data_IF_617985174092
#
_entry.id   IF_617985174092
#
_cell.length_a   1.000
_cell.length_b   1.000
_cell.length_c   1.000
_cell.angle_alpha   90.00
_cell.angle_beta   90.00
_cell.angle_gamma   90.00
#
_symmetry.space_group_name_H-M   'P 1'
#
loop_
_entity.id
_entity.type
_entity.pdbx_description
1 polymer ?
#
# COMPACT_ATOMS: atom_id res chain seq x y z
N UNK A 1 -18.92 -4.45 -29.97
CA UNK A 1 -18.62 -3.88 -29.29
C UNK A 1 -18.96 -3.08 -28.49
N UNK A 2 -20.63 -3.25 -28.92
CA UNK A 2 -21.52 -2.26 -27.80
C UNK A 2 -21.73 -3.08 -26.06
N UNK A 3 -21.47 -4.86 -26.10
CA UNK A 3 -22.17 -5.61 -24.74
C UNK A 3 -20.98 -4.88 -23.47
N UNK A 4 -19.59 -5.06 -24.08
CA UNK A 4 -18.72 -4.80 -23.37
C UNK A 4 -18.53 -3.23 -22.46
N UNK A 5 -18.82 -2.23 -23.33
CA UNK A 5 -19.05 -1.04 -22.94
C UNK A 5 -20.23 -0.81 -21.38
N UNK A 6 -21.97 -1.61 -22.34
CA UNK A 6 -22.77 -1.47 -21.18
C UNK A 6 -22.58 -1.73 -20.01
N UNK A 7 -21.87 -3.62 -20.08
CA UNK A 7 -21.28 -4.34 -19.01
C UNK A 7 -20.43 -3.39 -17.89
N UNK A 8 -19.74 -2.58 -18.28
CA UNK A 8 -18.72 -1.69 -17.47
C UNK A 8 -19.24 -0.66 -16.90
N UNK A 9 -20.23 -0.09 -18.07
CA UNK A 9 -21.68 0.95 -16.97
C UNK A 9 -22.14 0.71 -16.03
N UNK A 10 -22.55 -0.56 -16.18
CA UNK A 10 -23.71 -1.09 -15.05
C UNK A 10 -23.11 -1.33 -14.16
N UNK A 11 -21.59 -2.00 -13.94
CA UNK A 11 -20.48 -2.09 -12.81
C UNK A 11 -20.18 -0.78 -12.48
N UNK A 12 -20.13 0.00 -12.95
CA UNK A 12 -19.74 1.44 -12.27
C UNK A 12 -21.20 1.93 -11.70
N UNK A 13 -22.41 2.18 -12.17
CA UNK A 13 -23.58 2.56 -11.92
C UNK A 13 -24.22 1.91 -10.72
N UNK A 14 -23.98 0.31 -10.34
CA UNK A 14 -24.38 -0.25 -9.20
C UNK A 14 -23.27 -0.25 -7.85
N UNK A 15 -21.53 0.56 -7.99
CA UNK A 15 -20.68 0.39 -6.91
C UNK A 15 -21.17 1.99 -6.43
N UNK A 16 -22.14 1.76 -5.41
CA UNK A 16 -22.07 2.70 -3.91
C UNK A 16 -20.21 2.80 -3.54
N UNK A 17 -20.48 4.13 -3.28
CA UNK A 17 -19.09 4.37 -2.86
C UNK A 17 -18.53 3.65 -1.61
N UNK A 18 -16.76 3.14 -2.04
CA UNK A 18 -16.60 2.24 -1.71
C UNK A 18 -16.50 2.58 0.38
N UNK A 19 -17.29 1.72 1.20
CA UNK A 19 -17.33 1.78 2.52
C UNK A 19 -15.99 1.27 3.30
N UNK A 20 -15.67 2.00 4.10
CA UNK A 20 -14.54 1.92 4.73
C UNK A 20 -14.88 0.86 6.27
N UNK A 21 -14.41 -0.22 6.59
CA UNK A 21 -15.24 -0.94 7.67
C UNK A 21 -14.07 -0.54 8.63
N UNK A 22 -14.79 -0.90 9.96
CA UNK A 22 -13.93 -1.20 10.93
C UNK A 22 -13.07 -2.53 11.24
N UNK A 23 -11.82 -2.53 11.66
CA UNK A 23 -11.38 -3.56 12.32
C UNK A 23 -11.51 -4.02 14.06
N UNK A 24 -11.77 -4.82 14.73
CA UNK A 24 -11.36 -5.19 15.90
C UNK A 24 -9.69 -4.77 16.17
N UNK A 25 -8.70 -5.53 15.17
CA UNK A 25 -7.15 -4.50 15.50
C UNK A 25 -7.60 -3.20 16.07
N UNK A 26 -7.88 -2.39 14.92
CA UNK A 26 -7.65 -1.18 15.01
C UNK A 26 -8.35 -0.59 16.42
N UNK A 27 -9.11 -1.02 17.07
CA UNK A 27 -9.26 -1.07 18.37
C UNK A 27 -8.33 -1.11 19.74
N UNK A 28 -7.89 -2.30 19.12
CA UNK A 28 -6.97 -2.87 19.95
C UNK A 28 -5.79 -1.75 19.64
N UNK A 29 -5.52 -1.54 18.61
CA UNK A 29 -4.06 -0.35 18.65
C UNK A 29 -4.50 0.39 19.32
N UNK A 30 -5.41 1.10 19.08
CA UNK A 30 -5.47 2.22 19.80
C UNK A 30 -5.68 2.13 21.30
N UNK A 31 -5.78 1.02 21.95
CA UNK A 31 -5.71 1.13 23.14
C UNK A 31 -4.08 0.54 23.85
N UNK A 32 -3.65 -0.18 22.83
CA UNK A 32 -1.95 -0.81 22.90
C UNK A 32 -1.12 -0.20 21.81
N UNK A 33 -0.80 0.99 21.60
CA UNK A 33 -0.52 1.89 20.58
C UNK A 33 0.92 1.41 20.46
N UNK A 34 1.72 0.38 21.16
CA UNK A 34 2.82 -0.13 21.23
C UNK A 34 3.04 -1.47 20.26
N UNK A 35 1.92 -2.03 19.71
CA UNK A 35 1.58 -3.01 18.39
C UNK A 35 1.93 -2.63 17.34
N UNK A 36 2.10 -1.33 17.02
CA UNK A 36 2.33 -1.12 15.70
C UNK A 36 3.49 0.19 15.65
N UNK A 37 4.07 0.05 16.82
CA UNK A 37 5.46 1.28 17.20
C UNK A 37 6.58 0.73 16.09
N UNK A 38 7.08 1.59 15.09
CA UNK A 38 7.90 2.01 14.66
C UNK A 38 7.28 0.98 13.03
N UNK A 39 6.37 0.76 12.61
CA UNK A 39 5.62 0.80 11.59
C UNK A 39 5.02 1.84 10.83
N UNK A 40 5.20 2.23 9.03
CA UNK A 40 4.83 2.67 8.71
C UNK A 40 4.30 2.41 7.70
N UNK A 41 2.70 3.09 7.18
CA UNK A 41 2.22 2.12 6.41
C UNK A 41 1.69 3.52 4.99
N UNK A 42 2.24 2.88 3.78
CA UNK A 42 1.99 3.96 2.56
C UNK A 42 0.95 3.83 1.86
N UNK A 43 0.15 4.15 1.70
CA UNK A 43 -1.19 3.59 0.80
C UNK A 43 -0.79 4.58 -0.65
N UNK A 44 -0.87 3.52 -1.84
CA UNK A 44 -0.32 4.28 -3.05
C UNK A 44 -1.94 4.35 -3.80
N UNK A 45 -2.07 5.41 -4.07
CA UNK A 45 -3.64 5.60 -5.11
C UNK A 45 -3.29 5.10 -6.57
N UNK A 46 -3.93 4.88 -6.94
CA UNK A 46 -4.23 3.73 -8.71
C UNK A 46 -4.90 5.56 -9.25
N UNK A 47 -3.81 6.12 -10.56
CA UNK A 47 -4.52 7.00 -11.02
C UNK A 47 -4.34 6.77 -12.86
N UNK A 48 -5.35 7.11 -13.02
CA UNK A 48 -6.69 8.63 -12.52
C UNK A 48 -7.15 7.99 -11.77
N UNK A 49 -7.91 8.16 -10.74
CA UNK A 49 -8.99 7.71 -9.61
C UNK A 49 -9.97 9.24 -9.55
N UNK A 50 -10.89 9.33 -10.56
CA UNK A 50 -11.29 10.93 -11.03
C UNK A 50 -12.56 10.98 -9.46
N UNK A 51 -12.13 10.62 -8.29
CA UNK A 51 -13.14 10.64 -7.43
C UNK A 51 -12.68 10.32 -6.24
N UNK A 52 -11.61 9.56 -5.86
CA UNK A 52 -11.22 8.87 -4.17
C UNK A 52 -12.15 7.96 -4.19
N UNK A 53 -12.44 6.79 -5.52
CA UNK A 53 -13.28 6.01 -5.38
C UNK A 53 -13.05 4.70 -4.05
N UNK A 54 -11.79 4.43 -4.26
CA UNK A 54 -11.36 3.53 -3.50
C UNK A 54 -10.95 4.05 -2.00
N UNK A 55 -11.30 5.13 -2.03
CA UNK A 55 -11.18 5.60 -0.59
C UNK A 55 -9.99 5.82 0.10
N UNK A 56 -8.58 5.58 -0.19
CA UNK A 56 -7.47 5.45 0.34
C UNK A 56 -7.40 6.51 1.11
N UNK A 57 -7.76 7.54 0.86
CA UNK A 57 -7.70 8.78 2.04
C UNK A 57 -7.98 8.65 3.05
N UNK A 58 -9.35 8.15 3.25
CA UNK A 58 -10.13 7.67 4.58
C UNK A 58 -9.19 6.71 5.44
N UNK A 59 -9.11 5.51 4.06
CA UNK A 59 -8.30 4.54 5.16
C UNK A 59 -6.84 4.92 5.69
N UNK A 60 -6.06 5.62 4.84
CA UNK A 60 -5.08 6.30 5.34
C UNK A 60 -5.55 6.85 6.83
N UNK A 61 -6.50 7.90 6.52
CA UNK A 61 -7.07 8.65 7.85
C UNK A 61 -6.93 7.69 9.13
N UNK A 62 -8.23 6.63 8.96
CA UNK A 62 -8.25 5.67 9.61
C UNK A 62 -7.09 5.25 10.22
N UNK A 63 -5.93 4.51 9.64
CA UNK A 63 -4.83 3.94 10.26
C UNK A 63 -4.14 5.16 11.41
N UNK A 64 -4.45 6.23 11.16
CA UNK A 64 -3.57 7.16 11.42
C UNK A 64 -4.35 7.67 12.83
N UNK A 65 -5.51 7.80 12.83
CA UNK A 65 -6.92 7.72 14.15
C UNK A 65 -6.21 6.42 14.79
N UNK A 66 -5.69 5.27 14.11
CA UNK A 66 -5.67 4.34 15.16
C UNK A 66 -4.14 3.76 15.43
N UNK A 67 -3.71 5.40 15.97
CA UNK A 67 -2.30 5.21 16.06
C UNK A 67 -0.91 4.32 15.49
N UNK A 68 -1.12 4.15 13.91
CA UNK A 68 -0.57 3.59 13.06
C UNK A 68 0.28 4.90 11.89
N UNK A 69 1.22 5.26 12.18
CA UNK A 69 1.92 6.32 11.07
C UNK A 69 1.46 5.55 9.84
N UNK A 70 0.80 6.38 8.82
CA UNK A 70 0.31 6.12 7.83
C UNK A 70 0.71 7.11 6.54
N UNK A 71 0.91 7.19 5.28
CA UNK A 71 0.89 8.34 4.50
C UNK A 71 0.38 7.71 3.45
N UNK A 72 -0.68 8.64 2.55
CA UNK A 72 -1.39 8.36 1.24
C UNK A 72 -0.72 9.19 0.40
N UNK A 73 -0.48 8.33 -0.54
CA UNK A 73 0.40 8.64 -1.72
C UNK A 73 -0.44 9.18 -3.11
N UNK A 74 -0.82 9.88 -3.91
CA UNK A 74 -1.70 10.35 -4.86
C UNK A 74 -0.65 10.70 -6.02
N UNK A 75 0.17 9.71 -6.67
CA UNK A 75 0.49 10.15 -8.13
C UNK A 75 0.45 11.54 -8.28
N UNK A 76 -0.74 12.25 -8.73
CA UNK A 76 -1.16 13.34 -9.42
C UNK A 76 -0.49 15.07 -8.31
N UNK A 77 -0.55 14.19 -7.31
CA UNK A 77 -0.01 15.68 -6.28
C UNK A 77 1.19 15.31 -5.55
N UNK A 78 1.77 13.97 -5.58
CA UNK A 78 3.08 13.96 -4.55
C UNK A 78 4.10 13.75 -5.95
N UNK A 79 3.58 13.43 -6.70
CA UNK A 79 4.62 12.82 -7.83
C UNK A 79 4.98 11.52 -8.17
N UNK A 80 5.96 11.08 -9.15
CA UNK A 80 6.30 9.94 -9.53
C UNK A 80 6.90 8.82 -8.42
N UNK A 81 6.96 7.65 -9.21
CA UNK A 81 8.03 6.65 -8.64
C UNK A 81 9.17 6.97 -7.87
N UNK A 82 9.62 7.99 -8.47
CA UNK A 82 11.14 8.36 -7.53
C UNK A 82 10.70 8.80 -6.63
N UNK A 83 9.67 9.80 -6.45
CA UNK A 83 9.15 10.54 -5.53
C UNK A 83 8.61 9.59 -4.26
N UNK A 84 7.63 8.60 -4.65
CA UNK A 84 7.10 7.73 -3.69
C UNK A 84 8.68 6.60 -3.33
N UNK A 85 9.80 6.36 -4.05
CA UNK A 85 10.83 5.83 -3.41
C UNK A 85 11.62 6.79 -2.52
N UNK A 86 11.60 8.31 -2.70
CA UNK A 86 12.17 8.86 -1.92
C UNK A 86 11.41 8.82 -0.60
N UNK A 87 9.68 8.89 -0.62
CA UNK A 87 9.58 8.41 0.63
C UNK A 87 9.71 7.31 1.27
N UNK A 88 9.56 6.29 1.06
CA UNK A 88 10.04 4.99 1.02
C UNK A 88 11.51 5.01 2.02
N UNK A 89 12.66 5.45 1.17
CA UNK A 89 13.75 5.48 1.56
C UNK A 89 14.02 6.40 3.12
N UNK A 90 12.60 7.84 3.32
CA UNK A 90 12.98 8.25 4.42
C UNK A 90 12.43 7.58 5.45
N UNK A 91 11.48 6.78 5.36
CA UNK A 91 10.87 6.30 6.54
C UNK A 91 11.50 5.09 6.78
N UNK A 92 12.49 4.15 5.85
CA UNK A 92 13.41 2.92 5.84
C UNK A 92 14.57 3.71 6.79
N UNK A 93 15.23 4.56 6.51
CA UNK A 93 16.61 4.76 6.63
C UNK A 93 16.59 5.72 7.79
N UNK A 94 16.08 6.85 7.69
CA UNK A 94 16.40 8.11 8.18
C UNK A 94 15.50 7.89 9.73
N UNK A 95 14.01 7.26 9.24
CA UNK A 95 12.97 7.03 10.46
C UNK A 95 13.44 5.64 11.30
N UNK A 96 14.08 4.89 10.31
CA UNK A 96 14.13 3.53 10.98
C UNK A 96 12.67 2.63 11.34
N UNK A 97 12.40 2.47 10.73
CA UNK A 97 10.53 2.37 10.57
C UNK A 97 10.90 1.02 9.83
N UNK A 98 9.55 -0.10 10.11
CA UNK A 98 9.03 -1.33 8.76
C UNK A 98 7.96 -0.63 8.03
N UNK A 99 8.43 -0.72 6.75
CA UNK A 99 7.50 0.00 5.62
C UNK A 99 6.81 -1.51 5.57
N UNK A 100 4.95 -1.37 5.56
CA UNK A 100 4.24 -1.66 4.73
C UNK A 100 3.31 -0.96 3.45
N UNK A 101 3.99 -1.52 2.04
CA UNK A 101 4.01 -0.63 1.25
C UNK A 101 2.22 -1.51 0.53
N UNK A 102 1.46 -0.82 0.48
CA UNK A 102 0.26 -0.91 -0.18
C UNK A 102 -0.75 -0.33 -1.60
N UNK A 103 -0.61 -1.22 -2.67
CA UNK A 103 -1.36 -0.76 -3.81
C UNK A 103 -2.08 -0.81 -4.35
N UNK A 104 -3.45 -0.37 -4.43
CA UNK A 104 -4.42 -0.40 -5.00
C UNK A 104 -4.72 -0.29 -6.22
N UNK A 105 -5.08 -1.41 -6.99
CA UNK A 105 -5.44 -1.10 -8.77
C UNK A 105 -4.46 -0.60 -9.52
N UNK A 106 -4.01 0.36 -10.02
CA UNK A 106 -3.06 0.75 -10.96
C UNK A 106 -1.94 1.06 -9.69
N UNK A 107 -2.70 1.32 -8.55
CA UNK A 107 -1.03 2.25 -7.74
C UNK A 107 -0.27 1.14 -7.25
N UNK A 108 -0.31 -0.47 -7.29
CA UNK A 108 0.57 -1.27 -7.30
C UNK A 108 1.91 -1.13 -8.26
N UNK A 109 1.53 -0.25 -9.50
CA UNK A 109 2.62 -0.64 -10.58
C UNK A 109 3.14 0.25 -9.93
N UNK A 110 2.55 1.70 -9.83
CA UNK A 110 3.72 3.09 -9.41
C UNK A 110 4.23 2.28 -7.88
N UNK A 111 4.12 1.16 -7.28
CA UNK A 111 4.90 0.93 -5.90
C UNK A 111 5.99 -0.02 -6.36
N UNK A 112 5.82 -0.50 -7.37
CA UNK A 112 6.07 -1.51 -8.02
C UNK A 112 7.67 -0.99 -8.73
N UNK A 113 7.42 0.55 -9.32
CA UNK A 113 8.32 1.22 -10.23
C UNK A 113 9.30 1.79 -8.97
N UNK A 114 8.50 2.31 -7.98
CA UNK A 114 9.05 2.92 -7.27
C UNK A 114 10.47 2.10 -6.34
N UNK A 115 9.51 0.59 -6.18
CA UNK A 115 10.74 -0.31 -5.72
C UNK A 115 11.73 -1.18 -6.24
N UNK A 116 11.59 -0.78 -8.27
CA UNK A 116 12.34 -0.93 -8.86
C UNK A 116 13.82 0.33 -8.78
N UNK A 117 13.29 1.22 -8.91
CA UNK A 117 13.93 2.43 -8.06
C UNK A 117 15.07 2.65 -7.18
N UNK A 118 15.01 1.43 -6.32
CA UNK A 118 15.39 0.93 -4.69
C UNK A 118 16.27 0.11 -5.01
N UNK A 119 16.23 -0.87 -5.84
CA UNK A 119 17.29 -1.94 -5.34
C UNK A 119 18.79 -2.13 -5.56
N UNK A 120 18.85 -0.59 -6.37
CA UNK A 120 20.69 -0.83 -6.29
C UNK A 120 20.77 0.27 -5.41
N UNK A 121 20.32 0.46 -3.96
CA UNK A 121 20.66 1.28 -3.50
C UNK A 121 19.91 -0.03 -1.67
N UNK A 122 19.80 -0.98 -2.08
CA UNK A 122 19.09 -2.24 -1.17
C UNK A 122 18.39 -1.97 -0.26
N UNK A 123 17.50 -0.88 -0.46
CA UNK A 123 16.46 0.02 0.51
C UNK A 123 15.12 -1.38 0.03
N UNK A 124 14.57 -1.84 1.17
CA UNK A 124 13.74 -2.70 0.91
C UNK A 124 12.36 -2.03 1.63
N UNK A 125 11.39 -2.85 1.09
CA UNK A 125 10.02 -2.76 1.94
C UNK A 125 9.91 -4.37 2.83
N UNK A 126 9.07 -4.27 3.93
CA UNK A 126 8.95 -5.86 4.59
C UNK A 126 7.83 -7.04 4.07
N UNK A 127 6.48 -5.84 3.49
CA UNK A 127 5.85 -6.32 2.59
C UNK A 127 5.08 -5.33 1.53
N UNK A 128 4.80 -5.44 0.34
CA UNK A 128 4.06 -5.17 -0.69
C UNK A 128 2.78 -5.86 -0.66
N UNK A 129 1.72 -4.82 -0.09
CA UNK A 129 0.67 -5.58 -0.31
C UNK A 129 -0.42 -5.02 -1.73
N UNK A 130 -0.72 -6.02 -2.75
CA UNK A 130 -1.79 -5.52 -3.33
C UNK A 130 -3.00 -6.13 -3.52
N UNK A 131 -3.76 -4.95 -3.51
CA UNK A 131 -5.34 -4.81 -3.35
C UNK A 131 -5.68 -4.91 -4.87
N UNK A 132 -6.41 -5.59 -5.21
CA UNK A 132 -7.09 -5.85 -6.44
C UNK A 132 -6.86 -5.44 -7.95
N UNK A 133 -5.92 -5.43 -7.40
CA UNK A 133 -4.89 -5.04 -9.72
C UNK A 133 -5.01 -6.18 -10.49
N UNK A 134 -6.37 -6.26 -10.85
CA UNK A 134 -7.00 -7.50 -11.62
C UNK A 134 -6.00 -7.20 -13.06
N UNK A 135 -5.44 -6.13 -13.36
CA UNK A 135 -4.43 -5.73 -15.30
C UNK A 135 -3.42 -5.68 -14.62
N UNK A 136 -2.50 -6.38 -13.82
CA UNK A 136 -0.85 -6.32 -13.52
C UNK A 136 -0.65 -6.90 -14.82
N UNK A 137 -0.79 -8.43 -14.63
CA UNK A 137 -0.53 -9.08 -16.06
C UNK A 137 -0.27 -8.30 -16.83
N UNK A 138 -1.36 -7.93 -17.50
CA UNK A 138 -1.48 -7.61 -18.81
C UNK A 138 -0.49 -6.15 -18.90
N UNK A 139 -0.12 -5.23 -17.77
CA UNK A 139 0.73 -4.46 -17.79
C UNK A 139 2.27 -4.14 -18.04
N UNK A 140 2.67 -5.43 -16.74
CA UNK A 140 4.08 -5.73 -16.71
C UNK A 140 4.50 -7.41 -16.82
N UNK A 141 3.30 -8.10 -17.61
CA UNK A 141 4.17 -9.56 -17.55
C UNK A 141 3.68 -10.60 -16.81
N UNK A 142 5.08 -11.31 -16.60
CA UNK A 142 5.22 -12.26 -15.15
C UNK A 142 6.47 -12.15 -14.96
N UNK A 143 6.93 -10.78 -14.79
CA UNK A 143 8.18 -10.25 -13.98
C UNK A 143 7.89 -9.31 -12.95
N UNK A 144 7.32 -9.65 -12.07
CA UNK A 144 6.42 -8.94 -10.99
C UNK A 144 7.04 -9.18 -9.35
N UNK A 145 7.85 -9.89 -9.68
CA UNK A 145 8.44 -10.10 -8.10
C UNK A 145 9.86 -8.90 -8.24
N UNK A 146 9.49 -8.29 -7.45
CA UNK A 146 10.44 -7.29 -6.99
C UNK A 146 11.85 -7.84 -5.84
N UNK A 147 12.90 -7.41 -5.62
CA UNK A 147 14.18 -7.75 -5.15
C UNK A 147 13.79 -7.49 -3.75
N UNK A 148 13.87 -6.65 -3.84
CA UNK A 148 13.48 -5.34 -2.18
C UNK A 148 12.37 -5.43 -1.72
N UNK A 149 11.44 -6.83 -1.72
CA UNK A 149 10.35 -6.82 -0.58
C UNK A 149 10.32 -8.55 -0.30
N UNK A 150 10.34 -8.20 1.25
CA UNK A 150 10.41 -9.58 1.90
C UNK A 150 9.24 -10.51 2.13
N UNK A 151 8.43 -9.79 1.72
CA UNK A 151 6.38 -10.74 1.67
C UNK A 151 6.07 -9.94 0.76
N UNK A 152 4.93 -10.68 -0.18
CA UNK A 152 4.02 -9.68 -1.04
C UNK A 152 2.75 -11.10 -0.63
N UNK A 153 1.95 -9.62 -0.38
CA UNK A 153 0.45 -10.27 -0.22
C UNK A 153 -0.55 -9.59 -1.18
N UNK A 154 -1.88 -10.87 -1.60
CA UNK A 154 -2.36 -10.08 -2.54
C UNK A 154 -3.81 -10.43 -2.20
N UNK A 155 -4.91 -9.19 -2.13
CA UNK A 155 -6.11 -9.08 -1.80
C UNK A 155 -7.00 -8.71 -2.71
N UNK A 156 -7.54 -10.06 -3.44
CA UNK A 156 -8.41 -10.13 -4.43
C UNK A 156 -9.79 -10.45 -4.58
N UNK A 157 -10.82 -10.02 -5.56
CA UNK A 157 -11.79 -10.55 -5.42
C UNK A 157 -11.94 -12.16 -5.23
N UNK A 158 -12.85 -12.63 -5.06
CA UNK A 158 -13.17 -14.05 -5.54
C UNK A 158 -12.87 -14.50 -6.37
N UNK A 159 -13.82 -13.63 -7.53
CA UNK A 159 -13.87 -14.08 -8.70
C UNK A 159 -12.88 -13.35 -9.84
N UNK A 160 -12.05 -12.61 -9.47
CA UNK A 160 -10.94 -11.89 -10.02
C UNK A 160 -9.47 -13.33 -10.25
N UNK A 161 -9.41 -13.12 -11.25
CA UNK A 161 -7.84 -13.49 -11.70
C UNK A 161 -6.14 -13.41 -10.95
N UNK A 162 -5.86 -13.46 -10.10
CA UNK A 162 -4.57 -13.57 -9.42
C UNK A 162 -3.60 -13.36 -10.43
N UNK A 163 -2.55 -12.13 -9.95
CA UNK A 163 -1.47 -11.90 -11.02
C UNK A 163 -0.55 -13.59 -10.83
N UNK A 164 0.16 -13.53 -12.08
CA UNK A 164 1.30 -14.78 -12.34
C UNK A 164 2.60 -14.15 -12.24
N UNK A 165 3.84 -14.12 -11.29
CA UNK A 165 4.81 -13.59 -11.27
C UNK A 165 5.54 -13.22 -9.98
N UNK A 166 4.12 -13.48 -9.02
CA UNK A 166 5.01 -12.81 -7.35
C UNK A 166 5.34 -14.83 -7.34
N UNK A 167 6.54 -14.56 -6.64
CA UNK A 167 7.04 -16.21 -5.67
C UNK A 167 6.38 -16.33 -4.39
N UNK A 168 5.86 -17.03 -4.03
CA UNK A 168 5.01 -17.90 -2.35
C UNK A 168 4.56 -16.60 -1.98
N UNK A 169 3.50 -16.03 -3.02
CA UNK A 169 2.30 -14.70 -2.14
C UNK A 169 1.77 -15.40 -1.19
N UNK A 170 1.46 -14.71 -0.14
CA UNK A 170 0.07 -14.79 0.58
C UNK A 170 -1.15 -13.91 0.09
N UNK A 171 -1.69 -15.35 -0.21
CA UNK A 171 -3.29 -14.81 -0.68
C UNK A 171 -4.66 -14.44 0.56
N UNK A 172 -5.31 -13.49 -0.15
CA UNK A 172 -6.69 -12.84 0.90
C UNK A 172 -7.36 -12.94 -0.16
N UNK A 173 -8.84 -13.49 -0.03
CA UNK A 173 -9.89 -13.40 -1.34
C UNK A 173 -11.34 -12.93 -0.39
N UNK A 174 -11.78 -12.01 -1.27
CA UNK A 174 -13.15 -10.71 -0.75
C UNK A 174 -14.35 -11.25 -1.89
N UNK A 175 -15.21 -11.60 -0.70
CA UNK A 175 -16.14 -12.27 -1.38
C UNK A 175 -17.38 -10.69 -1.46
N UNK A 176 -16.37 -10.19 -3.10
CA UNK A 176 -17.09 -9.34 -3.51
C UNK A 176 -17.13 -9.19 -4.86
N UNK A 177 -17.88 -8.80 -6.09
CA UNK A 177 -17.39 -8.72 -7.25
C UNK A 177 -16.62 -6.86 -7.71
N UNK A 178 -17.41 -5.79 -7.02
CA UNK A 178 -17.16 -4.69 -6.64
C UNK A 178 -15.59 -4.42 -6.71
N UNK A 179 -14.47 -4.18 -7.56
CA UNK A 179 -13.63 -3.99 -7.18
C UNK A 179 -13.71 -2.46 -6.34
N UNK A 180 -14.12 -1.49 -6.40
CA UNK A 180 -14.19 -0.78 -5.35
C UNK A 180 -14.22 -0.78 -4.57
N UNK A 181 -15.28 -1.92 -4.13
CA UNK A 181 -15.61 -1.80 -2.20
C UNK A 181 -14.18 -2.87 -1.72
N UNK A 182 -13.22 -3.29 -2.89
CA UNK A 182 -12.28 -4.31 -2.07
C UNK A 182 -11.52 -3.46 -1.24
N UNK A 183 -10.88 -2.10 -1.46
CA UNK A 183 -10.06 -1.36 -0.54
C UNK A 183 -10.19 -1.73 1.05
N UNK A 184 -12.02 -0.67 1.23
CA UNK A 184 -12.36 -0.39 2.68
C UNK A 184 -12.92 -1.87 3.37
N UNK A 185 -12.97 -2.90 2.37
CA UNK A 185 -13.72 -3.85 2.60
C UNK A 185 -13.36 -4.46 4.32
N UNK A 186 -14.13 -5.23 5.25
CA UNK A 186 -14.13 -5.75 5.84
C UNK A 186 -12.62 -6.56 6.03
N UNK A 187 -12.75 -7.56 5.55
CA UNK A 187 -11.80 -8.62 5.34
C UNK A 187 -10.18 -7.89 4.95
N UNK A 188 -10.27 -7.28 4.05
CA UNK A 188 -9.09 -6.25 3.64
C UNK A 188 -8.60 -5.21 4.77
N UNK A 189 -9.37 -4.37 5.95
CA UNK A 189 -8.82 -3.88 6.65
C UNK A 189 -8.19 -4.87 7.82
N UNK A 190 -8.81 -5.65 7.69
CA UNK A 190 -8.53 -6.54 9.05
C UNK A 190 -7.30 -7.15 8.66
N UNK A 191 -7.12 -7.74 7.68
CA UNK A 191 -5.72 -8.47 6.76
C UNK A 191 -4.40 -7.19 7.32
N UNK A 192 -4.77 -5.79 6.53
CA UNK A 192 -4.10 -4.84 6.34
C UNK A 192 -3.72 -4.43 7.93
N UNK A 193 -4.45 -4.09 9.24
CA UNK A 193 -3.76 -3.85 10.74
C UNK A 193 -2.87 -5.34 10.79
N UNK A 194 -3.83 -7.05 10.67
CA UNK A 194 -2.63 -7.83 10.91
C UNK A 194 -1.67 -7.88 10.57
N UNK A 195 -1.26 -7.57 9.24
CA UNK A 195 0.25 -7.27 8.77
C UNK A 195 0.86 -6.32 9.59
N UNK A 196 0.26 -5.14 9.62
CA UNK A 196 1.18 -4.27 10.77
C UNK A 196 1.75 -4.52 11.98
N UNK A 197 0.56 -5.30 12.69
CA UNK A 197 0.83 -5.98 14.28
C UNK A 197 2.09 -6.84 13.78
N UNK A 198 2.20 -7.56 13.11
CA UNK A 198 3.13 -8.48 12.47
C UNK A 198 4.43 -8.16 12.29
N UNK A 199 4.73 -7.14 11.45
CA UNK A 199 5.89 -6.40 11.26
C UNK A 199 6.09 -5.99 12.50
N UNK A 200 5.47 -5.38 13.81
CA UNK A 200 6.29 -4.76 15.03
C UNK A 200 6.68 -6.48 15.46
N UNK A 201 6.30 -7.38 15.44
CA UNK A 201 6.48 -8.57 16.26
C UNK A 201 7.64 -9.48 15.99
N UNK A 202 7.89 -9.39 14.58
CA UNK A 202 9.24 -9.78 14.06
C UNK A 202 10.36 -9.11 14.87
N UNK A 203 10.34 -7.90 15.85
CA UNK A 203 11.23 -7.22 16.00
C UNK A 203 11.80 -7.59 17.18
N UNK A 204 11.24 -9.13 18.17
CA UNK A 204 11.46 -9.40 19.27
C UNK A 204 13.11 -10.07 19.51
N UNK A 205 13.66 -9.85 18.20
CA UNK A 205 15.25 -10.25 18.71
C UNK A 205 16.00 -9.63 17.01
N UNK A 206 17.43 -9.32 17.54
CA UNK A 206 17.67 -8.16 18.05
C UNK A 206 18.49 -7.16 16.49
N UNK A 207 18.59 -6.37 16.74
CA UNK A 207 19.69 -5.37 16.15
C UNK A 207 18.79 -4.86 14.52
N UNK A 208 18.97 -2.90 14.27
CA UNK A 208 19.02 -2.79 13.17
C UNK A 208 20.48 -3.82 12.85
N UNK A 209 20.61 -3.92 11.25
CA UNK A 209 21.57 -3.88 10.42
C UNK A 209 22.37 -2.89 10.49
N UNK A 210 24.17 -3.28 10.64
CA UNK A 210 24.63 -2.06 11.12
C UNK A 210 24.83 -1.34 8.96
N UNK A 211 23.80 -0.07 9.31
CA UNK A 211 24.16 0.82 8.49
C UNK A 211 25.44 1.23 8.24
N UNK A 212 26.51 0.82 7.38
CA UNK A 212 27.55 2.11 7.49
C UNK A 212 27.68 3.06 7.27
N UNK A 213 27.99 3.89 8.57
CA UNK A 213 27.52 5.45 8.42
C UNK A 213 28.30 5.77 6.96
N UNK A 214 26.69 6.70 6.61
CA UNK A 214 27.05 7.11 4.81
C UNK A 214 27.64 8.83 5.38
N UNK A 215 28.33 9.42 4.73
CA UNK A 215 29.16 10.54 5.00
C UNK A 215 27.44 11.75 5.47
N UNK A 216 27.77 12.71 6.02
CA UNK A 216 26.42 13.77 5.59
C UNK A 216 26.92 14.33 5.03
N UNK A 217 26.41 14.44 3.81
CA UNK A 217 26.29 15.52 2.50
C UNK A 217 24.64 15.79 1.98
N UNK A 218 24.42 17.00 1.81
CA UNK A 218 22.68 17.53 1.62
C UNK A 218 22.35 17.29 2.23
N UNK A 219 21.20 18.48 2.52
CA UNK A 219 20.23 19.05 3.39
C UNK A 219 19.18 18.87 1.83
N UNK A 220 18.85 17.69 1.81
CA UNK A 220 17.06 17.97 0.95
C UNK A 220 16.24 18.74 1.43
N UNK A 221 16.12 20.01 0.87
CA UNK A 221 14.54 20.84 1.24
C UNK A 221 13.28 20.28 0.85
N UNK A 222 12.81 19.72 1.73
CA UNK A 222 11.49 19.35 1.18
C UNK A 222 10.85 20.68 1.25
N UNK A 223 9.82 20.80 0.25
CA UNK A 223 8.69 21.46 0.22
C UNK A 223 7.52 21.93 1.51
N UNK A 224 7.39 22.54 2.57
CA UNK A 224 6.59 22.66 3.13
C UNK A 224 4.77 22.69 2.46
N UNK A 225 4.68 21.21 2.77
CA UNK A 225 3.41 20.65 2.35
C UNK A 225 2.44 21.26 3.11
N UNK A 226 2.07 22.48 3.16
CA UNK A 226 0.73 23.02 3.50
C UNK A 226 -0.40 22.31 2.97
N UNK A 227 -1.01 21.23 3.69
CA UNK A 227 -2.29 21.02 3.36
C UNK A 227 -3.02 22.16 2.65
N UNK A 228 -3.42 22.15 1.76
CA UNK A 228 -4.59 22.99 1.22
C UNK A 228 -5.81 22.23 1.32
N UNK A 229 -6.68 22.20 2.20
CA UNK A 229 -7.76 21.37 2.30
C UNK A 229 -8.92 22.43 1.19
N UNK A 230 -9.26 21.43 -0.19
CA UNK A 230 -10.27 22.39 -0.71
C UNK A 230 -11.67 21.54 -0.36
#
# INVERSE_FOLDING_TARGET
>A
MGAFALSLLVMLCSAGCATVYSSPLANRISLEPGLTENVSVIFVEATPDLGNWGKLPQIAGYFRRSSVESFYFDPDVHGDAQALASWIRHERVERGRRVLLVGWSYGLVQALDALKCLESTDVRVDTLVSVDCFLLNYHRGEQLQPKNADRIVLIYRDCAQLPTGFLCPVVHRIKTCNHLAVPGHARTMDVLFRETIRLRQISGNPGPPDVPATPKENEISFPDLTLVVR
#
